data_IF_360805351214
#
_entry.id   IF_360805351214
#
_cell.length_a   1.000
_cell.length_b   1.000
_cell.length_c   1.000
_cell.angle_alpha   90.00
_cell.angle_beta   90.00
_cell.angle_gamma   90.00
#
_symmetry.space_group_name_H-M   'P 1'
#
loop_
_entity.id
_entity.type
_entity.pdbx_description
1 polymer ?
#
# COMPACT_ATOMS: atom_id res chain seq x y z
N UNK A 1 31.19 6.66 -17.49
CA UNK A 1 29.81 6.64 -17.77
C UNK A 1 29.76 4.71 -17.49
N UNK A 2 29.07 4.06 -17.72
CA UNK A 2 27.96 3.25 -17.85
C UNK A 2 28.64 1.97 -17.20
N UNK A 3 27.64 1.48 -15.96
CA UNK A 3 27.20 0.66 -15.52
C UNK A 3 26.79 -0.43 -16.36
N UNK A 4 27.22 -1.84 -16.65
CA UNK A 4 26.45 -2.87 -17.29
C UNK A 4 26.09 -4.16 -16.19
N UNK A 5 25.05 -4.17 -15.87
CA UNK A 5 24.11 -5.39 -15.97
C UNK A 5 24.80 -6.91 -14.98
N UNK A 6 24.73 -7.13 -14.16
CA UNK A 6 24.37 -8.64 -13.39
C UNK A 6 23.30 -9.57 -14.21
N UNK A 7 23.70 -10.59 -14.29
CA UNK A 7 23.10 -12.11 -14.35
C UNK A 7 23.94 -12.98 -14.07
N UNK A 8 24.07 -13.97 -12.81
CA UNK A 8 24.58 -15.15 -12.93
C UNK A 8 23.73 -15.79 -12.20
N UNK A 9 23.09 -17.33 -13.08
CA UNK A 9 22.38 -18.17 -12.67
C UNK A 9 23.01 -19.08 -11.35
N UNK A 10 21.74 -19.66 -10.03
CA UNK A 10 21.64 -20.21 -8.94
C UNK A 10 22.11 -21.86 -9.31
N UNK A 11 22.94 -22.29 -9.78
CA UNK A 11 23.41 -23.85 -9.77
C UNK A 11 23.98 -24.34 -8.20
N UNK A 12 23.63 -25.43 -7.88
CA UNK A 12 24.16 -25.97 -6.77
C UNK A 12 24.48 -25.72 -5.27
N UNK A 13 24.42 -25.81 -4.41
CA UNK A 13 24.44 -26.24 -2.75
C UNK A 13 24.90 -28.08 -2.71
N UNK A 14 25.63 -27.98 -2.77
CA UNK A 14 26.09 -29.38 -2.37
C UNK A 14 27.21 -29.24 -1.51
N UNK A 15 27.67 -29.29 -0.58
CA UNK A 15 28.45 -29.37 0.71
C UNK A 15 29.73 -29.01 1.05
N UNK A 16 29.75 -27.78 1.80
CA UNK A 16 30.95 -27.13 1.48
C UNK A 16 31.01 -25.70 3.04
N UNK A 17 32.13 -26.18 3.74
CA UNK A 17 32.34 -25.25 4.90
C UNK A 17 31.42 -23.77 5.05
N UNK A 18 30.97 -23.48 6.27
CA UNK A 18 30.67 -22.44 6.70
C UNK A 18 31.25 -21.02 5.95
N UNK A 19 30.50 -20.35 5.17
CA UNK A 19 31.53 -19.50 4.37
C UNK A 19 30.94 -18.15 4.98
N UNK A 20 32.18 -17.21 5.11
CA UNK A 20 31.95 -15.95 5.90
C UNK A 20 31.32 -15.41 4.40
N UNK A 21 29.82 -14.88 5.13
CA UNK A 21 28.95 -14.15 3.79
C UNK A 21 28.76 -12.37 4.74
N UNK A 22 29.49 -11.78 3.97
CA UNK A 22 28.77 -10.38 3.83
C UNK A 22 27.49 -9.89 3.36
N UNK A 23 26.75 -9.84 4.67
CA UNK A 23 25.03 -8.98 4.42
C UNK A 23 25.46 -7.55 4.50
N UNK A 24 24.90 -7.36 3.49
CA UNK A 24 24.52 -5.67 3.42
C UNK A 24 23.17 -4.67 3.92
N UNK A 25 23.16 -5.23 5.57
CA UNK A 25 21.89 -4.44 5.70
C UNK A 25 21.92 -2.80 5.54
N UNK A 26 21.22 -2.36 4.59
CA UNK A 26 20.86 -1.20 4.20
C UNK A 26 19.56 -0.61 5.56
N UNK A 27 20.03 0.28 5.88
CA UNK A 27 18.69 0.85 7.38
C UNK A 27 17.18 0.41 6.46
N UNK A 28 16.53 0.27 7.03
CA UNK A 28 15.04 -0.09 6.96
C UNK A 28 14.68 1.21 7.36
N UNK A 29 14.15 1.74 5.69
CA UNK A 29 13.69 3.17 6.08
C UNK A 29 12.73 3.67 6.71
N UNK A 30 12.35 4.32 7.85
CA UNK A 30 11.72 4.25 9.01
C UNK A 30 10.09 4.64 8.23
N UNK A 31 8.78 3.80 9.20
CA UNK A 31 7.74 3.92 8.82
C UNK A 31 7.06 5.25 8.68
N UNK A 32 6.74 6.19 7.64
CA UNK A 32 5.70 7.26 7.22
C UNK A 32 5.07 7.42 8.57
N UNK A 33 4.86 7.84 9.49
CA UNK A 33 3.43 8.22 10.57
C UNK A 33 2.99 9.72 10.09
N UNK A 34 1.64 9.48 9.84
CA UNK A 34 0.90 11.14 9.67
C UNK A 34 -0.51 10.54 10.35
N UNK A 35 -0.86 11.82 11.29
CA UNK A 35 -2.68 11.91 11.37
C UNK A 35 -3.49 11.89 9.23
N UNK A 36 -4.52 11.18 9.77
CA UNK A 36 -5.30 11.32 8.53
C UNK A 36 -7.06 11.08 8.73
N UNK A 37 -7.91 11.40 8.32
CA UNK A 37 -9.24 10.84 8.82
C UNK A 37 -9.71 9.25 8.39
N UNK A 38 -9.79 8.96 9.09
CA UNK A 38 -10.52 7.29 8.76
C UNK A 38 -12.56 7.75 8.18
N UNK A 39 -12.25 7.17 6.91
CA UNK A 39 -13.78 6.76 6.59
C UNK A 39 -13.85 5.44 5.93
N UNK A 40 -15.29 4.75 5.43
CA UNK A 40 -15.69 3.79 5.29
C UNK A 40 -16.38 4.15 4.00
N UNK A 41 -16.38 2.95 2.86
CA UNK A 41 -17.20 2.99 2.32
C UNK A 41 -17.48 1.28 1.70
N UNK A 42 -18.69 1.02 1.02
CA UNK A 42 -19.53 0.19 0.43
C UNK A 42 -19.77 -0.44 -0.73
N UNK A 43 -19.36 -1.75 -1.07
CA UNK A 43 -20.14 -1.36 -2.76
C UNK A 43 -21.64 -0.93 -2.72
N UNK A 44 -21.97 -0.35 -4.01
CA UNK A 44 -23.41 -0.02 -4.31
C UNK A 44 -23.50 1.34 -4.36
N UNK A 45 -21.96 1.94 -3.67
CA UNK A 45 -22.11 3.61 -4.02
C UNK A 45 -22.11 4.17 -5.55
N UNK A 46 -21.22 3.54 -5.84
CA UNK A 46 -21.09 3.37 -7.41
C UNK A 46 -21.17 2.60 -8.21
N UNK A 47 -20.77 2.39 -9.88
CA UNK A 47 -20.84 1.51 -10.31
C UNK A 47 -19.57 0.48 -10.04
N UNK A 48 -18.59 1.17 -10.15
CA UNK A 48 -16.91 0.44 -10.26
C UNK A 48 -17.29 -0.56 -8.23
N UNK A 49 -17.58 0.38 -7.41
CA UNK A 49 -18.09 -0.64 -6.12
C UNK A 49 -18.64 -1.79 -6.15
N UNK A 50 -19.99 -1.25 -6.74
CA UNK A 50 -20.89 -2.15 -7.19
C UNK A 50 -19.94 -3.83 -7.84
N UNK A 51 -19.34 -3.35 -8.75
CA UNK A 51 -18.33 -4.65 -9.49
C UNK A 51 -17.45 -5.13 -8.78
N UNK A 52 -17.21 -4.68 -7.35
CA UNK A 52 -15.77 -4.73 -6.60
C UNK A 52 -14.50 -4.33 -7.01
N UNK A 53 -14.65 -3.29 -7.91
CA UNK A 53 -13.20 -3.00 -8.81
C UNK A 53 -13.03 -1.98 -7.97
N UNK A 54 -11.61 -1.37 -8.04
CA UNK A 54 -10.83 -0.89 -8.05
C UNK A 54 -10.32 0.16 -9.25
N UNK A 55 -9.83 1.50 -8.75
CA UNK A 55 -9.12 2.61 -9.59
C UNK A 55 -7.86 1.93 -9.92
N UNK A 56 -7.26 1.29 -9.37
CA UNK A 56 -6.04 0.42 -10.05
C UNK A 56 -6.58 -1.25 -10.51
N UNK A 57 -7.55 -1.26 -10.66
CA UNK A 57 -8.37 -2.17 -11.55
C UNK A 57 -8.20 -3.98 -10.47
N UNK A 58 -7.75 -4.04 -8.81
CA UNK A 58 -7.91 -4.87 -8.23
C UNK A 58 -9.14 -5.04 -7.94
N UNK A 59 -9.55 -6.27 -7.61
CA UNK A 59 -10.54 -6.60 -7.17
C UNK A 59 -10.74 -6.44 -5.38
N UNK A 60 -11.81 -5.28 -5.31
CA UNK A 60 -11.99 -4.59 -3.45
C UNK A 60 -12.08 -5.92 -2.66
N UNK A 61 -11.59 -5.80 -1.62
CA UNK A 61 -11.92 -6.81 -0.36
C UNK A 61 -12.02 -6.01 0.74
N UNK A 62 -13.02 -6.66 1.61
CA UNK A 62 -13.30 -6.09 2.84
C UNK A 62 -12.64 -6.16 4.02
N UNK A 63 -11.82 -4.84 5.08
CA UNK A 63 -10.94 -5.30 5.65
C UNK A 63 -9.67 -5.47 5.43
N UNK A 64 -9.27 -5.46 3.62
CA UNK A 64 -8.02 -5.33 3.40
C UNK A 64 -7.69 -4.36 2.21
N UNK A 65 -8.52 -3.20 1.49
CA UNK A 65 -8.49 -2.32 0.57
C UNK A 65 -8.71 -1.18 0.82
N UNK A 66 -8.12 0.07 0.92
CA UNK A 66 -8.70 1.44 0.93
C UNK A 66 -8.36 2.29 -0.35
N UNK A 67 -9.29 3.16 -0.22
CA UNK A 67 -8.71 4.47 -1.07
C UNK A 67 -7.90 5.82 -0.51
N UNK A 68 -7.14 6.39 -1.28
CA UNK A 68 -6.27 7.09 -0.82
C UNK A 68 -5.93 8.04 -1.96
N UNK A 69 -5.36 9.35 -1.40
CA UNK A 69 -4.52 10.29 -2.42
C UNK A 69 -3.13 10.06 -2.79
N UNK A 70 -3.28 9.33 -3.74
CA UNK A 70 -1.85 9.18 -4.54
C UNK A 70 -0.50 10.11 -4.61
N UNK A 71 -0.99 11.41 -4.58
CA UNK A 71 0.19 12.64 -4.52
C UNK A 71 0.26 12.64 -3.07
N UNK A 72 -0.04 11.85 -1.25
CA UNK A 72 0.20 11.92 -0.66
C UNK A 72 0.38 10.48 -0.01
N UNK A 73 -0.05 9.48 -0.47
CA UNK A 73 0.16 8.33 -0.19
C UNK A 73 0.12 7.34 -1.56
N UNK A 74 1.35 6.63 -1.81
CA UNK A 74 1.08 6.11 -2.90
C UNK A 74 0.62 4.92 -2.99
N UNK A 75 -0.38 4.17 -4.57
CA UNK A 75 -0.85 3.72 -4.48
C UNK A 75 0.00 2.22 -4.51
N UNK A 76 -0.33 1.29 -3.81
CA UNK A 76 0.02 0.30 -3.35
C UNK A 76 1.02 0.05 -1.70
N UNK A 77 0.83 1.35 -1.29
CA UNK A 77 1.29 1.00 -0.02
C UNK A 77 0.79 0.40 0.89
N UNK A 78 1.77 -0.20 2.04
CA UNK A 78 0.87 -0.69 3.25
C UNK A 78 0.74 0.33 4.37
N UNK A 79 -0.95 0.33 4.57
CA UNK A 79 -1.00 1.32 6.03
C UNK A 79 -1.26 0.39 7.21
N UNK A 80 -0.70 0.78 8.09
CA UNK A 80 -1.31 0.37 9.61
C UNK A 80 -1.69 1.40 10.02
N UNK A 81 -2.95 1.36 10.51
CA UNK A 81 -3.89 2.05 10.84
C UNK A 81 -3.37 2.20 12.58
N UNK A 82 -2.59 2.84 13.30
CA UNK A 82 -2.26 2.65 14.92
C UNK A 82 -4.00 2.00 15.79
N UNK A 83 -3.77 0.92 16.24
CA UNK A 83 -4.90 0.91 17.24
C UNK A 83 -5.72 0.02 16.54
N UNK A 84 -5.78 -0.64 15.10
CA UNK A 84 -6.43 -1.26 14.06
C UNK A 84 -5.95 -2.66 14.02
N UNK A 85 -6.75 -3.70 14.34
CA UNK A 85 -6.51 -4.96 14.02
C UNK A 85 -5.40 -5.49 12.48
N UNK A 86 -5.74 -4.59 11.88
CA UNK A 86 -5.87 -4.71 10.08
C UNK A 86 -4.63 -3.77 9.26
N UNK A 87 -3.55 -4.93 8.47
CA UNK A 87 -3.07 -3.70 7.57
C UNK A 87 -4.23 -3.60 6.33
N UNK A 88 -3.84 -2.37 6.18
CA UNK A 88 -4.83 -2.14 4.74
C UNK A 88 -3.71 -1.81 3.50
N UNK A 89 -4.30 -2.07 2.35
CA UNK A 89 -3.38 -2.00 0.97
C UNK A 89 -4.07 -0.80 0.13
N UNK A 90 -3.53 0.60 -0.10
CA UNK A 90 -4.10 1.29 -0.81
C UNK A 90 -3.88 1.39 -2.40
N UNK A 91 -5.50 0.53 -2.98
CA UNK A 91 -5.59 -0.23 -4.14
C UNK A 91 -6.20 0.68 -4.95
N UNK A 92 -6.65 1.72 -4.33
CA UNK A 92 -7.95 2.69 -4.79
C UNK A 92 -8.30 4.36 -4.46
N UNK A 93 -8.97 5.02 -5.15
CA UNK A 93 -8.41 6.94 -4.63
C UNK A 93 -10.08 7.25 -5.29
N UNK A 94 -10.60 8.19 -4.71
CA UNK A 94 -11.94 9.15 -5.27
C UNK A 94 -11.53 10.69 -5.31
N UNK A 95 -12.94 11.07 -5.73
CA UNK A 95 -12.51 12.42 -5.95
C UNK A 95 -12.93 12.95 -4.54
N UNK A 96 -13.74 12.34 -3.00
CA UNK A 96 -14.23 12.91 -2.37
C UNK A 96 -12.59 12.88 -1.41
N UNK A 97 -11.93 11.69 -1.67
CA UNK A 97 -10.57 11.16 -0.75
C UNK A 97 -9.83 12.51 -1.07
N UNK A 98 -9.66 12.74 -2.39
CA UNK A 98 -8.40 13.66 -3.13
C UNK A 98 -8.66 14.94 -2.52
N UNK A 99 -9.96 15.15 -2.21
CA UNK A 99 -10.16 16.63 -2.23
C UNK A 99 -10.26 17.31 -0.38
N UNK A 100 -10.37 15.85 0.67
CA UNK A 100 -10.36 15.81 1.34
C UNK A 100 -11.34 16.17 2.11
N UNK A 101 -12.76 15.73 1.83
CA UNK A 101 -14.08 16.25 1.82
C UNK A 101 -14.30 15.60 3.88
N UNK A 102 -14.00 14.39 3.97
CA UNK A 102 -14.49 14.51 5.53
C UNK A 102 -13.96 15.01 6.65
N UNK A 103 -12.47 15.38 5.96
CA UNK A 103 -11.38 16.32 6.93
C UNK A 103 -11.99 18.09 7.01
N UNK A 104 -12.86 18.37 6.10
CA UNK A 104 -13.33 19.22 5.60
C UNK A 104 -11.50 20.18 4.88
N UNK A 105 -11.07 19.42 4.15
CA UNK A 105 -9.65 19.73 3.83
C UNK A 105 -8.24 19.80 4.75
N UNK A 106 -8.21 19.36 6.04
CA UNK A 106 -7.56 19.68 7.22
C UNK A 106 -6.74 18.43 7.26
N UNK A 107 -6.94 17.10 6.96
CA UNK A 107 -6.16 15.82 6.87
C UNK A 107 -6.43 15.08 5.84
N UNK A 108 -5.34 14.49 5.43
CA UNK A 108 -5.38 13.31 4.59
C UNK A 108 -6.62 12.74 5.30
N UNK A 109 -7.29 11.74 3.69
CA UNK A 109 -8.33 10.94 4.01
C UNK A 109 -7.74 9.56 3.63
N UNK A 110 -8.13 8.72 4.69
CA UNK A 110 -7.71 7.02 4.06
C UNK A 110 -9.48 6.59 4.50
N UNK A 111 -9.82 5.80 3.16
CA UNK A 111 -11.71 5.41 3.09
C UNK A 111 -11.12 3.81 3.03
N UNK A 112 -11.81 3.11 4.07
CA UNK A 112 -11.91 2.13 3.78
C UNK A 112 -12.66 0.88 3.65
N UNK A 113 -12.56 0.54 2.77
CA UNK A 113 -13.66 -0.58 1.84
C UNK A 113 -14.60 -1.52 3.33
N UNK A 114 -15.39 -1.79 3.51
CA UNK A 114 -16.34 -2.24 4.84
C UNK A 114 -17.02 -3.01 4.55
N UNK A 115 -17.15 -3.44 3.11
CA UNK A 115 -18.23 -4.42 2.38
C UNK A 115 -18.36 -5.90 4.00
#
# INVERSE_FOLDING_TARGET
MRSLCYIAAILGITSGKAANVMIDMRPVKEAKRMKVRITGYWPGEDEWSTRYQSSTGTRLRAGRHCAVDPDIIPLWSKIKILNGKREWVAVDTGTAVKSRKASRGRMPVVDVFAA
#
